data_IF_550719133155
#
_entry.id   IF_550719133155
#
_cell.length_a   1.000
_cell.length_b   1.000
_cell.length_c   1.000
_cell.angle_alpha   90.00
_cell.angle_beta   90.00
_cell.angle_gamma   90.00
#
_symmetry.space_group_name_H-M   'P 1'
#
loop_
_entity.id
_entity.type
_entity.pdbx_description
1 polymer ?
#
# COMPACT_ATOMS: atom_id res chain seq x y z
N UNK A 1 15.39 -9.03 3.03
CA UNK A 1 13.85 -9.20 2.93
C UNK A 1 12.78 -9.77 3.95
N UNK A 2 11.90 -9.55 3.85
CA UNK A 2 10.53 -10.18 4.51
C UNK A 2 9.24 -9.95 4.16
N UNK A 3 8.26 -10.58 4.73
CA UNK A 3 6.91 -9.99 4.22
C UNK A 3 6.00 -9.30 5.46
N UNK A 4 4.86 -8.41 4.87
CA UNK A 4 3.69 -8.27 5.87
C UNK A 4 2.70 -8.29 5.03
N UNK A 5 1.45 -7.89 5.82
CA UNK A 5 -0.22 -8.23 5.43
C UNK A 5 0.06 -6.50 4.48
N UNK A 6 -0.76 -6.87 3.28
CA UNK A 6 -0.81 -5.21 2.02
C UNK A 6 -1.40 -4.70 2.61
N UNK A 7 -3.09 -4.97 3.23
CA UNK A 7 -3.72 -4.08 3.97
C UNK A 7 -3.39 -3.71 5.39
N UNK A 8 -2.24 -3.91 5.80
CA UNK A 8 -1.96 -3.29 7.07
C UNK A 8 -1.08 -1.92 7.34
N UNK A 9 -2.02 -0.96 7.17
CA UNK A 9 -1.58 0.47 7.27
C UNK A 9 -0.12 0.66 8.25
N UNK A 10 0.19 0.13 9.54
CA UNK A 10 0.74 0.46 10.32
C UNK A 10 2.26 -0.49 9.52
N UNK A 11 2.06 -1.64 9.07
CA UNK A 11 3.10 -2.37 8.72
C UNK A 11 3.58 -1.76 7.59
N UNK A 12 2.56 -1.14 6.53
CA UNK A 12 3.07 -0.26 5.26
C UNK A 12 3.81 1.08 6.12
N UNK A 13 3.61 1.98 6.65
CA UNK A 13 4.47 2.83 7.03
C UNK A 13 5.43 2.71 7.92
N UNK A 14 5.44 1.98 8.59
CA UNK A 14 7.12 1.30 9.12
C UNK A 14 7.69 0.87 8.09
N UNK A 15 7.35 -0.30 7.26
CA UNK A 15 8.46 -0.77 6.04
C UNK A 15 8.66 0.00 4.77
N UNK A 16 7.53 0.76 4.53
CA UNK A 16 7.85 1.77 2.87
C UNK A 16 8.17 3.17 3.67
N UNK A 17 7.47 3.74 4.42
CA UNK A 17 7.67 5.32 4.50
C UNK A 17 8.98 5.21 5.53
N UNK A 18 9.00 5.33 6.51
CA UNK A 18 9.81 4.78 7.65
C UNK A 18 11.32 4.26 7.24
N UNK A 19 10.97 2.96 6.62
CA UNK A 19 12.60 2.54 6.62
C UNK A 19 13.04 2.41 5.06
N UNK A 20 11.59 3.40 4.31
CA UNK A 20 12.62 3.14 2.89
C UNK A 20 12.58 1.86 2.17
N UNK A 21 11.92 0.56 2.77
CA UNK A 21 12.18 -0.31 1.78
C UNK A 21 10.89 -0.25 1.01
N UNK A 22 11.11 -1.11 -0.09
CA UNK A 22 10.68 -1.00 -1.64
C UNK A 22 9.70 -2.37 -1.68
N UNK A 23 8.71 -2.46 -2.32
CA UNK A 23 7.83 -3.72 -2.62
C UNK A 23 7.60 -4.05 -4.40
N UNK A 24 7.58 -5.11 -5.02
CA UNK A 24 7.59 -5.13 -6.42
C UNK A 24 6.87 -6.99 -6.31
N UNK A 25 6.56 -7.41 -5.10
CA UNK A 25 6.43 -8.75 -5.66
C UNK A 25 4.75 -9.07 -4.43
N UNK A 26 4.01 -9.62 -5.09
CA UNK A 26 3.02 -10.15 -4.20
C UNK A 26 2.89 -11.38 -3.68
N UNK A 27 2.93 -11.77 -2.87
CA UNK A 27 2.91 -13.64 -2.44
C UNK A 27 1.26 -13.88 -2.13
N UNK A 28 0.42 -14.61 -3.02
CA UNK A 28 -0.65 -15.06 -2.70
C UNK A 28 -0.66 -16.16 -1.55
N UNK A 29 -1.59 -15.90 -0.20
CA UNK A 29 -1.83 -17.08 0.50
C UNK A 29 -0.42 -18.09 1.39
N UNK A 30 0.69 -16.98 1.12
CA UNK A 30 2.07 -17.43 1.64
C UNK A 30 2.13 -17.96 3.06
N UNK A 31 0.73 -18.30 3.75
CA UNK A 31 1.12 -19.29 5.07
C UNK A 31 -0.17 -20.06 4.51
N UNK A 32 -0.62 -20.53 3.90
CA UNK A 32 -2.21 -21.28 3.69
C UNK A 32 -3.57 -20.65 4.54
N UNK A 33 -4.09 -21.34 4.83
CA UNK A 33 -5.44 -21.12 5.37
C UNK A 33 -5.28 -20.89 6.79
N UNK A 34 -5.40 -19.73 7.43
CA UNK A 34 -5.03 -19.19 8.86
C UNK A 34 -6.60 -19.69 9.52
N UNK A 35 -6.29 -20.40 10.68
CA UNK A 35 -7.21 -21.02 11.35
C UNK A 35 -7.54 -20.42 12.68
N UNK A 36 -6.78 -19.17 12.70
CA UNK A 36 -6.56 -18.53 13.90
C UNK A 36 -7.71 -17.58 14.28
N UNK A 37 -9.19 -17.97 14.60
CA UNK A 37 -9.69 -16.72 15.60
C UNK A 37 -10.26 -15.74 14.38
N UNK A 38 -10.47 -14.59 14.55
CA UNK A 38 -10.37 -13.63 13.36
C UNK A 38 -9.85 -13.42 12.15
N UNK A 39 -8.77 -13.99 11.32
CA UNK A 39 -8.12 -14.76 10.62
C UNK A 39 -9.16 -15.82 9.66
N UNK A 40 -9.62 -16.14 9.93
CA UNK A 40 -10.53 -17.32 9.25
C UNK A 40 -11.41 -17.14 8.14
N UNK A 41 -10.65 -17.74 7.06
CA UNK A 41 -11.50 -17.61 6.03
C UNK A 41 -10.83 -16.04 5.09
N UNK A 42 -9.87 -15.35 5.60
CA UNK A 42 -9.00 -14.51 4.86
C UNK A 42 -8.21 -15.08 4.54
N UNK A 43 -7.96 -14.18 3.37
CA UNK A 43 -6.09 -15.00 2.33
C UNK A 43 -4.94 -14.27 3.52
N UNK A 44 -3.89 -15.27 3.11
CA UNK A 44 -2.58 -15.05 3.86
C UNK A 44 -1.49 -14.49 3.07
N UNK A 45 -2.06 -13.39 2.39
CA UNK A 45 -1.60 -12.66 1.63
C UNK A 45 -0.32 -11.70 1.84
N UNK A 46 0.79 -11.61 1.30
CA UNK A 46 1.78 -10.85 1.89
C UNK A 46 2.60 -10.08 0.61
N UNK A 47 3.08 -9.02 0.76
CA UNK A 47 3.94 -8.07 0.26
C UNK A 47 5.53 -8.47 0.62
N UNK A 48 6.37 -8.65 -0.28
CA UNK A 48 7.84 -9.60 -0.14
C UNK A 48 8.32 -7.78 -0.48
N UNK A 49 9.04 -7.07 1.10
CA UNK A 49 9.83 -6.02 1.35
C UNK A 49 11.17 -6.45 0.48
N UNK A 50 11.90 -5.81 0.28
CA UNK A 50 13.22 -5.29 -0.46
C UNK A 50 14.04 -3.84 0.42
N UNK A 51 14.93 -4.57 1.36
CA UNK A 51 15.07 -3.47 2.14
C UNK A 51 16.97 -3.09 1.81
N UNK A 52 17.58 -2.09 0.81
CA UNK A 52 18.64 -2.27 0.32
C UNK A 52 19.41 -1.24 1.38
N UNK A 53 19.62 -1.69 2.58
CA UNK A 53 20.54 -0.97 3.85
C UNK A 53 21.32 0.32 3.47
N UNK A 54 22.23 -0.11 2.26
CA UNK A 54 23.24 0.62 2.12
C UNK A 54 23.18 1.53 1.01
N UNK A 55 21.69 1.88 0.34
CA UNK A 55 21.11 2.51 -0.51
C UNK A 55 21.14 4.11 0.10
N UNK A 56 20.98 5.25 -0.69
CA UNK A 56 21.08 6.74 -0.44
C UNK A 56 19.66 6.95 0.33
N UNK A 57 18.41 6.04 -0.26
CA UNK A 57 17.30 5.95 -0.13
C UNK A 57 16.89 5.76 1.48
N UNK A 58 17.55 4.49 1.50
CA UNK A 58 17.50 4.17 3.22
C UNK A 58 17.74 4.94 3.76
N UNK A 59 19.12 5.17 3.78
CA UNK A 59 20.07 6.61 4.72
C UNK A 59 19.37 7.41 4.62
N UNK A 60 18.67 8.47 3.97
CA UNK A 60 17.70 9.48 3.73
C UNK A 60 16.87 9.62 5.07
N UNK A 61 16.07 8.21 4.48
CA UNK A 61 14.65 7.83 4.91
C UNK A 61 15.07 7.99 6.89
N UNK A 62 16.26 6.80 6.87
CA UNK A 62 16.51 6.73 8.15
C UNK A 62 17.02 8.23 9.16
N UNK A 63 17.85 8.54 8.13
CA UNK A 63 18.28 9.77 9.01
C UNK A 63 17.36 11.04 9.19
N UNK A 64 16.34 10.83 8.62
CA UNK A 64 15.19 12.06 8.40
C UNK A 64 15.09 13.20 7.80
N UNK A 65 16.45 13.13 6.35
CA UNK A 65 16.54 13.85 5.58
C UNK A 65 15.38 14.21 4.40
N UNK A 66 14.91 13.40 4.33
CA UNK A 66 13.67 13.24 3.89
C UNK A 66 12.35 13.90 3.57
N UNK A 67 12.33 14.99 3.05
CA UNK A 67 11.10 15.61 3.29
C UNK A 67 9.83 14.36 2.74
N UNK A 68 8.64 13.79 3.09
CA UNK A 68 7.38 13.76 2.99
C UNK A 68 6.58 14.23 2.03
N UNK A 69 6.33 13.85 1.39
CA UNK A 69 5.02 14.42 0.16
C UNK A 69 3.86 14.10 0.82
N UNK A 70 3.16 15.16 0.98
CA UNK A 70 1.84 15.42 2.15
C UNK A 70 0.75 14.35 0.60
N UNK A 71 -0.56 14.17 1.23
CA UNK A 71 -1.31 13.39 0.28
C UNK A 71 -1.88 14.59 -1.17
N UNK A 72 -1.82 15.68 -0.41
CA UNK A 72 -2.43 17.11 -0.81
C UNK A 72 -1.73 17.77 -2.27
N UNK A 73 0.31 17.25 -2.21
CA UNK A 73 0.62 17.64 -2.65
C UNK A 73 0.91 15.92 -4.06
N UNK A 74 0.38 15.10 -4.18
CA UNK A 74 0.09 14.09 -4.87
C UNK A 74 -1.33 14.47 -5.56
N UNK A 75 -1.92 14.79 -5.06
CA UNK A 75 -3.60 15.41 -5.28
C UNK A 75 -3.67 16.60 -6.20
N UNK A 76 -2.21 17.86 -6.01
CA UNK A 76 -2.30 18.78 -6.77
C UNK A 76 -1.78 18.38 -7.84
N UNK A 77 -0.93 17.29 -8.11
CA UNK A 77 -0.50 16.52 -9.07
C UNK A 77 -0.97 15.60 -9.85
N UNK A 78 -2.32 15.70 -10.08
CA UNK A 78 -3.72 14.91 -10.60
C UNK A 78 -3.14 13.53 -10.58
N UNK A 79 -2.50 12.87 -9.37
CA UNK A 79 -2.04 11.53 -9.36
C UNK A 79 -3.14 10.34 -9.45
N UNK A 80 -3.22 9.82 -9.92
CA UNK A 80 -4.59 9.07 -10.48
C UNK A 80 -4.73 7.54 -9.24
N UNK A 81 -6.06 7.55 -8.31
CA UNK A 81 -5.99 6.86 -7.56
C UNK A 81 -6.35 5.49 -7.87
N UNK A 82 -6.09 4.09 -8.16
CA UNK A 82 -5.99 3.15 -8.99
C UNK A 82 -7.86 2.53 -8.13
N UNK A 83 -8.09 2.80 -6.60
CA UNK A 83 -9.51 2.14 -6.47
C UNK A 83 -9.96 2.78 -5.68
N UNK A 84 -10.40 4.04 -6.08
CA UNK A 84 -11.04 5.09 -5.26
C UNK A 84 -12.11 4.73 -4.14
N UNK A 85 -11.77 4.77 -3.12
CA UNK A 85 -13.22 4.65 -1.89
C UNK A 85 -13.89 5.51 -1.45
N UNK A 86 -15.17 5.61 -0.99
CA UNK A 86 -16.26 6.13 -0.09
C UNK A 86 -16.60 5.65 0.97
N UNK A 87 -17.04 6.22 2.02
CA UNK A 87 -17.75 5.17 3.06
C UNK A 87 -19.40 5.11 2.66
N UNK A 88 -18.96 3.45 3.60
CA UNK A 88 -20.55 2.65 3.53
C UNK A 88 -21.30 3.47 4.69
N UNK A 89 -22.49 2.64 4.84
CA UNK A 89 -23.78 3.23 6.01
C UNK A 89 -23.04 2.88 7.57
N UNK A 90 -21.87 2.35 7.47
CA UNK A 90 -21.15 1.95 8.68
C UNK A 90 -19.87 2.78 8.73
N UNK A 91 -19.68 4.24 8.25
CA UNK A 91 -19.00 4.72 7.87
C UNK A 91 -17.35 3.63 7.67
N UNK A 92 -17.72 2.77 7.50
CA UNK A 92 -16.54 2.10 6.80
C UNK A 92 -15.89 2.18 5.28
N UNK A 93 -14.62 2.10 5.04
CA UNK A 93 -13.96 2.83 3.27
C UNK A 93 -14.48 1.57 2.84
N UNK A 94 -15.12 1.65 1.56
CA UNK A 94 -15.64 0.75 0.58
C UNK A 94 -14.85 1.27 -0.50
N UNK A 95 -14.62 0.47 -1.77
CA UNK A 95 -14.23 0.72 -3.16
C UNK A 95 -15.19 1.13 -3.82
N UNK A 96 -15.35 1.93 -4.79
CA UNK A 96 -16.47 2.51 -5.92
C UNK A 96 -15.82 1.93 -7.49
N UNK A 97 -16.94 0.59 -7.41
CA UNK A 97 -16.49 0.20 -8.81
C UNK A 97 -15.30 -0.64 -8.82
N UNK A 98 -15.24 -0.75 -10.62
CA UNK A 98 -13.95 -1.28 -10.74
C UNK A 98 -12.69 -0.31 -10.63
N UNK A 99 -11.20 -1.08 -10.45
CA UNK A 99 -10.44 -0.42 -10.21
C UNK A 99 -9.73 -0.20 -11.42
N UNK A 100 -9.11 1.42 -11.50
CA UNK A 100 -8.57 1.58 -12.97
C UNK A 100 -7.11 1.01 -13.44
N UNK A 101 -6.80 0.53 -14.45
CA UNK A 101 -5.25 0.50 -14.87
C UNK A 101 -3.98 1.86 -14.47
N UNK A 102 -3.35 1.28 -14.09
CA UNK A 102 -2.55 2.61 -13.86
C UNK A 102 -1.68 2.76 -15.44
N UNK A 103 -1.78 4.17 -15.57
CA UNK A 103 -1.83 4.98 -16.56
C UNK A 103 -1.01 6.21 -16.34
N UNK A 104 -0.17 6.22 -15.30
CA UNK A 104 0.58 7.62 -14.86
C UNK A 104 1.80 6.86 -14.48
N UNK A 105 2.76 7.83 -14.75
CA UNK A 105 4.18 7.15 -13.97
C UNK A 105 4.39 6.86 -12.58
N UNK A 106 3.12 7.97 -11.92
CA UNK A 106 3.26 7.93 -10.47
C UNK A 106 1.25 7.47 -10.21
N UNK A 107 0.96 6.56 -9.78
CA UNK A 107 -0.31 6.39 -8.91
C UNK A 107 -0.52 5.76 -7.49
N UNK A 108 -1.62 5.66 -7.09
CA UNK A 108 -2.01 5.96 -5.55
C UNK A 108 -2.71 4.43 -5.96
N UNK A 109 -2.34 3.48 -4.42
CA UNK A 109 -3.70 2.37 -4.09
C UNK A 109 -3.82 2.67 -2.58
N UNK A 110 -5.37 3.16 -2.59
CA UNK A 110 -5.72 2.83 -1.13
C UNK A 110 -5.87 2.08 -0.33
N UNK A 111 -5.30 1.68 0.78
CA UNK A 111 -5.81 1.16 1.76
C UNK A 111 -6.20 1.31 3.02
N UNK A 112 -6.98 0.43 3.73
CA UNK A 112 -8.07 0.90 4.92
C UNK A 112 -6.58 1.09 5.99
N UNK A 113 -7.04 2.23 6.69
CA UNK A 113 -6.33 2.91 7.50
C UNK A 113 -6.14 2.25 9.10
N UNK A 114 -7.33 1.17 9.40
CA UNK A 114 -7.73 0.39 10.15
C UNK A 114 -7.90 -0.57 9.63
N UNK A 115 -7.84 -1.75 9.35
CA UNK A 115 -7.73 -2.67 8.55
C UNK A 115 -8.80 -3.89 9.71
N UNK A 116 -8.38 -3.87 11.15
CA UNK A 116 -8.24 -4.33 11.92
C UNK A 116 -10.18 -4.09 12.73
N UNK A 117 -10.52 -2.68 12.75
CA UNK A 117 -11.73 -2.24 12.66
C UNK A 117 -12.60 -2.74 11.92
N UNK A 118 -12.65 -2.93 10.56
CA UNK A 118 -13.20 -3.37 9.45
C UNK A 118 -13.22 -4.75 9.67
N UNK A 119 -12.02 -5.83 9.99
CA UNK A 119 -12.32 -7.09 10.54
C UNK A 119 -13.24 -7.41 11.25
N UNK A 120 -12.98 -6.43 12.35
CA UNK A 120 -14.25 -6.73 13.67
C UNK A 120 -15.55 -6.89 13.67
N UNK A 121 -15.90 -5.07 12.30
CA UNK A 121 -17.68 -4.60 12.18
C UNK A 121 -17.75 -5.63 10.73
N UNK A 122 -17.20 -5.79 10.01
CA UNK A 122 -17.59 -6.47 8.59
C UNK A 122 -16.70 -7.41 7.69
N UNK A 123 -16.72 -8.65 8.43
CA UNK A 123 -15.59 -9.85 7.58
C UNK A 123 -15.51 -9.51 6.10
N UNK A 124 -17.15 -9.94 5.78
CA UNK A 124 -17.05 -9.64 4.56
C UNK A 124 -16.30 -8.20 3.03
N UNK A 125 -16.68 -7.34 3.92
CA UNK A 125 -15.91 -6.22 3.72
C UNK A 125 -14.17 -6.76 3.75
N UNK A 126 -14.10 -6.77 4.86
CA UNK A 126 -12.35 -7.67 5.14
C UNK A 126 -11.99 -8.58 3.64
N UNK A 127 -12.98 -9.14 3.67
CA UNK A 127 -12.60 -10.20 2.22
C UNK A 127 -12.46 -9.46 1.30
N UNK A 128 -12.81 -8.76 1.11
CA UNK A 128 -13.50 -8.34 -0.23
C UNK A 128 -12.20 -6.68 -0.46
N UNK A 129 -11.83 -6.23 0.84
CA UNK A 129 -10.27 -5.56 0.83
C UNK A 129 -9.31 -6.49 0.00
N UNK A 130 -9.33 -7.77 0.91
CA UNK A 130 -7.88 -8.34 0.32
C UNK A 130 -7.84 -9.02 -0.93
N UNK A 131 -9.43 -8.98 -1.39
CA UNK A 131 -9.33 -9.22 -3.07
C UNK A 131 -9.08 -8.19 -3.69
N UNK A 132 -9.69 -6.91 -3.76
CA UNK A 132 -9.65 -5.77 -4.40
C UNK A 132 -7.88 -5.49 -4.40
N UNK A 133 -7.09 -5.14 -3.06
CA UNK A 133 -5.92 -4.63 -3.22
C UNK A 133 -4.85 -6.12 -4.03
N UNK A 134 -5.20 -7.34 -4.13
CA UNK A 134 -4.89 -8.69 -4.65
C UNK A 134 -4.53 -7.85 -6.10
N UNK A 135 -5.88 -7.94 -6.50
CA UNK A 135 -5.98 -7.41 -7.99
C UNK A 135 -5.05 -6.20 -8.30
N UNK A 136 -5.59 -4.89 -7.87
CA UNK A 136 -4.98 -4.14 -7.95
C UNK A 136 -3.13 -3.78 -8.38
N UNK A 137 -3.02 -4.23 -7.09
CA UNK A 137 -1.13 -4.21 -6.87
C UNK A 137 -0.79 -5.30 -7.55
N UNK A 138 -1.25 -6.30 -8.22
CA UNK A 138 -0.37 -7.17 -9.25
C UNK A 138 -0.66 -7.03 -10.27
N UNK A 139 -1.97 -6.45 -10.69
CA UNK A 139 -2.28 -5.78 -11.92
C UNK A 139 -0.84 -4.48 -12.35
N UNK A 140 -0.97 -3.41 -10.97
CA UNK A 140 -0.01 -2.56 -11.10
C UNK A 140 1.58 -3.47 -11.38
N UNK A 141 2.08 -4.52 -10.64
CA UNK A 141 3.26 -5.28 -10.93
C UNK A 141 3.54 -5.83 -12.18
N UNK A 142 2.84 -6.31 -12.82
CA UNK A 142 2.65 -6.88 -14.09
C UNK A 142 3.01 -5.93 -15.00
N UNK A 143 2.29 -4.37 -14.51
CA UNK A 143 2.69 -3.59 -15.57
C UNK A 143 4.24 -2.39 -15.45
N UNK A 144 5.13 -3.27 -14.46
CA UNK A 144 5.84 -2.56 -14.18
C UNK A 144 6.19 -1.59 -13.29
N UNK A 145 5.25 -1.42 -12.31
CA UNK A 145 5.16 -0.86 -11.26
C UNK A 145 5.52 -1.49 -9.85
N UNK A 146 5.90 -0.18 -8.93
CA UNK A 146 6.42 -0.67 -7.40
C UNK A 146 6.18 -0.01 -6.43
N UNK A 147 5.97 -0.42 -5.39
CA UNK A 147 5.80 0.54 -4.03
C UNK A 147 7.37 0.94 -3.90
N UNK A 148 6.57 2.45 -4.07
CA UNK A 148 7.96 3.29 -3.23
C UNK A 148 7.89 3.77 -2.82
N UNK A 149 6.23 4.84 -1.64
CA UNK A 149 6.33 5.50 -0.77
C UNK A 149 4.87 4.98 -0.21
N UNK A 150 4.84 5.13 0.92
CA UNK A 150 3.38 5.15 1.32
C UNK A 150 2.61 6.64 2.32
N UNK A 151 1.53 7.28 2.36
CA UNK A 151 0.92 8.52 2.91
C UNK A 151 -0.04 7.61 3.73
N UNK A 152 0.49 8.15 5.29
CA UNK A 152 -0.96 8.31 5.90
C UNK A 152 -1.29 9.39 6.64
N UNK A 153 -2.21 10.20 6.19
CA UNK A 153 -3.16 11.36 6.46
C UNK A 153 -4.36 11.46 6.97
N UNK A 154 -4.92 12.53 7.31
CA UNK A 154 -6.04 12.68 8.37
C UNK A 154 -6.59 13.70 7.08
N UNK A 155 -7.95 12.93 6.08
CA UNK A 155 -8.57 14.15 5.00
C UNK A 155 -9.79 14.01 5.93
N UNK A 156 -10.13 15.85 6.41
CA UNK A 156 -10.94 15.90 6.97
C UNK A 156 -10.78 14.98 8.34
N UNK A 157 -11.78 14.41 8.93
CA UNK A 157 -12.47 13.64 10.28
C UNK A 157 -11.74 12.41 9.77
N UNK A 158 -11.48 11.58 8.47
CA UNK A 158 -11.05 10.47 8.30
C UNK A 158 -9.65 10.34 8.10
N UNK A 159 -8.90 9.16 9.00
CA UNK A 159 -7.44 8.37 8.46
C UNK A 159 -7.46 7.94 6.43
N UNK A 160 -6.37 8.18 6.22
CA UNK A 160 -6.43 8.02 4.89
C UNK A 160 -5.51 7.16 4.22
N UNK A 161 -5.31 6.22 3.94
CA UNK A 161 -3.82 5.63 3.56
C UNK A 161 -3.71 5.10 2.35
N UNK A 162 -2.13 5.14 1.99
CA UNK A 162 -2.23 5.12 0.38
C UNK A 162 -0.46 4.32 0.20
N UNK A 163 -0.63 3.15 -0.25
CA UNK A 163 0.69 3.27 -1.16
C UNK A 163 1.00 4.21 -2.50
N UNK A 164 1.92 4.79 -2.51
CA UNK A 164 2.68 5.35 -3.78
C UNK A 164 3.08 4.31 -4.45
N UNK A 165 2.90 3.95 -5.89
CA UNK A 165 3.48 3.27 -6.84
C UNK A 165 4.22 4.55 -7.74
N UNK A 166 5.68 3.73 -8.26
CA UNK A 166 6.12 4.28 -9.38
C UNK A 166 6.00 3.14 -10.15
N UNK A 167 5.98 3.83 -11.93
CA UNK A 167 6.87 2.84 -12.33
C UNK A 167 7.87 3.04 -13.00
N UNK A 168 8.42 2.01 -13.20
CA UNK A 168 10.23 1.87 -13.66
C UNK A 168 11.42 1.86 -12.64
N UNK A 169 12.84 1.78 -13.14
CA UNK A 169 13.08 0.72 -12.41
C UNK A 169 13.90 2.52 -11.35
N UNK A 170 13.16 2.70 -9.83
CA UNK A 170 13.69 3.16 -9.04
C UNK A 170 15.38 2.77 -8.76
N UNK A 171 15.76 3.80 -9.33
CA UNK A 171 17.48 4.06 -8.83
C UNK A 171 17.48 4.27 -7.75
N UNK A 172 17.92 2.94 -7.11
CA UNK A 172 18.41 2.78 -5.18
C UNK A 172 19.36 3.47 -5.12
N UNK A 173 20.62 3.44 -5.93
CA UNK A 173 21.61 3.84 -5.90
C UNK A 173 21.85 5.18 -6.87
N UNK A 174 22.34 6.24 -6.09
CA UNK A 174 22.53 7.63 -6.96
C UNK A 174 24.12 7.42 -7.31
N UNK A 175 24.10 6.75 -7.94
CA UNK A 175 25.45 6.27 -9.04
C UNK A 175 24.85 6.98 -10.35
N UNK A 176 24.84 8.39 -10.36
CA UNK A 176 24.84 8.75 -11.95
C UNK A 176 26.06 8.59 -12.31
N UNK A 177 25.84 7.42 -13.45
CA UNK A 177 27.35 7.75 -14.24
C UNK A 177 26.98 8.10 -16.03
#
# INVERSE_FOLDING_TARGET
TWTFDPVESRNANLNIARLGAISRTYKRDNYGEMNDGLNVGLPSDRLLVEWWITSNRVKQRIGGERKRLSLESYMAADMLILNPTRANEADLPKMIGEPFDPSSVICLVEIPSNFQVIKTKDIELAREWKRQVRRVLENAFSNGYLITDFVFENVGDRPRAFYVLSQGDVKLDGEMR
#
